data_IF_097126906106
#
_entry.id   IF_097126906106
#
_cell.length_a   1.000
_cell.length_b   1.000
_cell.length_c   1.000
_cell.angle_alpha   90.00
_cell.angle_beta   90.00
_cell.angle_gamma   90.00
#
_symmetry.space_group_name_H-M   'P 1'
#
loop_
_entity.id
_entity.type
_entity.pdbx_description
1 polymer ?
#
# COMPACT_ATOMS: atom_id res chain seq x y z
N UNK A 1 2.81 -10.90 20.43
CA UNK A 1 3.15 -10.43 18.96
C UNK A 1 2.10 -9.66 18.01
N UNK A 2 2.31 -8.80 17.75
CA UNK A 2 0.90 -7.92 17.29
C UNK A 2 1.31 -7.95 15.61
N UNK A 3 0.62 -8.71 15.07
CA UNK A 3 0.50 -8.50 13.64
C UNK A 3 -0.65 -7.93 13.47
N UNK A 4 -0.60 -6.84 11.78
CA UNK A 4 -1.57 -6.67 11.24
C UNK A 4 -1.76 -7.57 10.20
N UNK A 5 -3.16 -7.14 9.81
CA UNK A 5 -3.75 -8.40 8.87
C UNK A 5 -4.06 -7.07 7.60
N UNK A 6 -3.50 -7.73 6.39
CA UNK A 6 -3.73 -6.96 5.33
C UNK A 6 -4.61 -6.80 4.44
N UNK A 7 -5.57 -5.93 4.17
CA UNK A 7 -6.40 -6.47 3.55
C UNK A 7 -6.84 -5.66 2.36
N UNK A 8 -6.86 -6.04 1.13
CA UNK A 8 -6.43 -5.43 -0.32
C UNK A 8 -7.82 -5.29 -0.90
N UNK A 9 -7.96 -3.91 -1.12
CA UNK A 9 -9.56 -3.66 -1.92
C UNK A 9 -9.75 -3.94 -3.44
N UNK A 10 -10.71 -4.04 -3.79
CA UNK A 10 -11.17 -4.74 -4.74
C UNK A 10 -9.99 -3.68 -5.85
N UNK A 11 -9.98 -2.61 -6.18
CA UNK A 11 -9.34 -1.97 -6.47
C UNK A 11 -8.23 -1.92 -7.06
N UNK A 12 -7.36 -2.01 -5.80
CA UNK A 12 -5.93 -2.30 -5.88
C UNK A 12 -5.42 -3.74 -6.01
N UNK A 13 -6.19 -4.62 -6.03
CA UNK A 13 -5.96 -6.13 -6.68
C UNK A 13 -6.54 -6.11 -8.08
N UNK A 14 -6.64 -5.18 -8.96
CA UNK A 14 -6.77 -4.76 -9.59
C UNK A 14 -5.53 -4.62 -10.72
N UNK A 15 -5.34 -3.27 -9.98
CA UNK A 15 -4.68 -2.39 -10.13
C UNK A 15 -2.90 -3.40 -10.00
N UNK A 16 -2.80 -4.06 -9.09
CA UNK A 16 -1.32 -4.99 -8.66
C UNK A 16 -1.27 -5.67 -9.95
N UNK A 17 -2.58 -7.01 -10.09
CA UNK A 17 -2.60 -7.58 -11.35
C UNK A 17 -1.97 -7.75 -12.58
N UNK A 18 -2.53 -5.86 -12.57
CA UNK A 18 -1.82 -5.44 -13.88
C UNK A 18 -0.22 -4.79 -14.41
N UNK A 19 0.46 -5.12 -12.73
CA UNK A 19 1.38 -4.86 -13.35
C UNK A 19 2.73 -5.76 -13.68
N UNK A 20 3.67 -5.82 -14.05
CA UNK A 20 4.79 -6.58 -14.59
C UNK A 20 5.09 -7.74 -13.25
N UNK A 21 5.72 -8.44 -13.22
CA UNK A 21 5.49 -9.48 -12.54
C UNK A 21 6.40 -9.68 -11.53
N UNK A 22 7.44 -8.71 -11.67
CA UNK A 22 8.67 -8.17 -10.91
C UNK A 22 8.26 -7.31 -10.06
N UNK A 23 7.12 -6.78 -10.34
CA UNK A 23 7.07 -5.17 -9.79
C UNK A 23 5.98 -6.39 -8.77
N UNK A 24 4.68 -7.04 -9.31
CA UNK A 24 4.09 -7.24 -7.77
C UNK A 24 4.64 -8.14 -6.97
N UNK A 25 6.06 -8.85 -7.06
CA UNK A 25 6.49 -9.97 -6.48
C UNK A 25 7.34 -8.34 -5.31
N UNK A 26 7.75 -7.07 -5.97
CA UNK A 26 8.07 -6.31 -4.87
C UNK A 26 6.80 -5.43 -3.64
N UNK A 27 5.63 -5.15 -4.64
CA UNK A 27 4.61 -4.74 -3.87
C UNK A 27 4.21 -5.64 -2.94
N UNK A 28 4.34 -7.37 -3.29
CA UNK A 28 3.42 -8.00 -2.32
C UNK A 28 4.45 -8.29 -0.94
N UNK A 29 5.93 -8.22 -1.20
CA UNK A 29 6.72 -8.44 -0.16
C UNK A 29 6.86 -7.28 0.57
N UNK A 30 6.42 -6.17 -0.07
CA UNK A 30 6.05 -4.37 0.69
C UNK A 30 4.66 -5.43 1.72
N UNK A 31 3.50 -5.33 1.30
CA UNK A 31 2.59 -6.19 2.10
C UNK A 31 2.71 -6.52 3.22
N UNK A 32 3.56 -8.00 2.54
CA UNK A 32 4.10 -8.88 4.07
C UNK A 32 4.37 -8.56 4.79
N UNK A 33 5.82 -7.24 4.90
CA UNK A 33 6.57 -6.33 5.39
C UNK A 33 5.85 -5.43 6.83
N UNK A 34 4.66 -4.97 6.34
CA UNK A 34 3.98 -4.27 6.49
C UNK A 34 3.16 -5.18 7.24
N UNK A 35 2.74 -6.31 7.64
CA UNK A 35 2.20 -7.23 8.67
C UNK A 35 2.70 -7.00 9.94
N UNK A 36 4.05 -6.76 9.90
CA UNK A 36 4.70 -6.62 11.69
C UNK A 36 5.04 -4.71 11.99
N UNK A 37 4.78 -4.31 10.66
CA UNK A 37 5.52 -2.52 10.56
C UNK A 37 4.68 -1.95 9.52
N UNK A 38 3.72 -1.43 9.79
CA UNK A 38 2.75 -0.93 8.82
C UNK A 38 3.51 0.56 8.28
N UNK A 39 4.00 1.02 9.03
CA UNK A 39 5.12 2.51 8.47
C UNK A 39 6.31 2.28 8.27
N UNK A 40 6.55 1.09 7.96
CA UNK A 40 8.00 0.82 7.57
C UNK A 40 8.27 1.02 6.46
N UNK A 41 9.55 1.33 5.72
CA UNK A 41 10.05 2.14 4.53
C UNK A 41 9.75 3.92 4.38
N UNK A 42 9.64 3.86 3.44
CA UNK A 42 9.23 5.58 2.47
C UNK A 42 7.73 5.81 2.61
N UNK A 43 7.04 6.07 3.68
CA UNK A 43 5.66 6.00 3.98
C UNK A 43 5.83 7.47 4.39
N UNK A 44 4.60 8.27 3.84
CA UNK A 44 4.28 9.86 4.50
C UNK A 44 2.77 9.80 4.57
N UNK A 45 2.30 10.80 5.54
CA UNK A 45 0.71 10.76 5.35
C UNK A 45 0.03 11.67 4.15
N UNK A 46 -0.90 11.05 3.97
CA UNK A 46 -1.63 11.86 2.64
C UNK A 46 -2.31 13.18 3.53
N UNK A 47 -2.01 14.33 3.00
CA UNK A 47 -2.50 15.83 3.57
C UNK A 47 -3.81 15.42 3.21
N UNK A 48 -4.32 16.05 4.85
CA UNK A 48 -5.82 16.33 4.78
C UNK A 48 -6.75 14.73 4.72
N UNK A 49 -5.83 13.78 4.82
CA UNK A 49 -6.70 12.44 4.50
C UNK A 49 -6.60 11.86 6.03
N UNK A 50 -6.70 10.75 6.29
CA UNK A 50 -6.52 9.79 7.37
C UNK A 50 -5.98 8.10 6.57
N UNK A 51 -5.08 8.41 5.96
CA UNK A 51 -4.43 8.02 4.40
C UNK A 51 -3.02 8.35 4.60
N UNK A 52 -1.97 6.56 3.96
CA UNK A 52 -0.62 6.48 4.13
C UNK A 52 -1.04 6.44 2.46
N UNK A 53 0.69 7.23 2.77
CA UNK A 53 1.36 6.59 1.22
C UNK A 53 2.72 5.78 1.11
N UNK A 54 3.13 4.92 0.64
CA UNK A 54 4.19 4.39 0.93
C UNK A 54 4.82 4.33 -0.73
N UNK A 55 5.90 4.84 -0.81
CA UNK A 55 6.48 4.51 -2.36
C UNK A 55 7.89 3.11 -2.19
N UNK A 56 7.51 2.46 -3.35
CA UNK A 56 8.13 1.52 -3.89
C UNK A 56 8.80 1.65 -5.32
N UNK A 57 9.82 2.03 -5.48
CA UNK A 57 10.42 2.37 -6.81
C UNK A 57 9.36 3.85 -7.28
N UNK A 58 8.93 3.13 -8.47
CA UNK A 58 8.07 4.12 -8.87
C UNK A 58 6.24 4.11 -8.87
N UNK A 59 6.63 3.28 -8.06
CA UNK A 59 5.16 3.18 -7.44
C UNK A 59 4.91 3.16 -6.27
N UNK A 60 3.34 3.61 -6.21
CA UNK A 60 3.05 4.25 -4.86
C UNK A 60 1.60 3.26 -4.38
N UNK A 61 1.62 2.87 -2.74
CA UNK A 61 0.79 2.28 -2.27
C UNK A 61 -0.09 2.99 -0.99
N UNK A 62 -1.42 3.16 -1.67
CA UNK A 62 -2.19 4.14 -0.49
C UNK A 62 -3.16 2.95 0.51
N UNK A 63 -2.67 3.50 1.68
CA UNK A 63 -3.71 2.47 2.48
C UNK A 63 -3.44 3.71 3.55
N UNK A 64 -4.66 2.97 4.88
CA UNK A 64 -5.06 3.36 6.20
C UNK A 64 -5.03 2.02 6.76
N UNK A 65 -4.83 2.48 8.09
CA UNK A 65 -4.39 2.07 9.23
C UNK A 65 -5.45 1.66 10.27
N UNK A 66 -5.92 0.70 10.70
CA UNK A 66 -6.90 0.24 12.18
C UNK A 66 -5.81 0.35 13.20
N UNK A 67 -5.76 1.06 13.84
CA UNK A 67 -5.11 0.25 15.24
C UNK A 67 -5.92 -0.85 16.08
N UNK A 68 -7.18 0.01 16.31
CA UNK A 68 -7.76 -1.66 17.02
C UNK A 68 -8.36 -2.15 16.82
N UNK A 69 -8.31 -2.43 15.24
CA UNK A 69 -8.79 -3.48 14.55
C UNK A 69 -7.80 -4.14 13.99
N UNK A 70 -6.66 -3.61 14.20
CA UNK A 70 -5.43 -4.14 13.23
C UNK A 70 -5.12 -4.71 12.07
N UNK A 71 -5.49 -3.70 11.24
CA UNK A 71 -5.84 -3.73 10.01
C UNK A 71 -5.22 -3.04 9.15
N UNK A 72 -4.91 -3.57 7.99
CA UNK A 72 -4.25 -2.50 6.86
C UNK A 72 -5.23 -2.67 5.63
N UNK A 73 -6.06 -1.79 5.45
CA UNK A 73 -6.44 -1.64 4.27
C UNK A 73 -5.85 -0.73 2.78
N UNK A 74 -5.74 -1.73 2.20
CA UNK A 74 -4.77 -1.09 0.72
C UNK A 74 -6.11 -0.81 -0.04
N UNK A 75 -6.16 0.71 -0.32
CA UNK A 75 -6.63 1.10 -1.35
C UNK A 75 -6.15 1.34 -3.00
N UNK A 76 -5.56 1.45 -3.38
CA UNK A 76 -4.94 1.98 -4.47
C UNK A 76 -3.43 1.28 -4.36
N UNK A 77 -3.03 1.35 -5.76
CA UNK A 77 -1.49 0.88 -5.91
C UNK A 77 -1.57 1.49 -7.57
N UNK A 78 -0.37 2.49 -7.76
CA UNK A 78 -0.82 3.33 -8.65
C UNK A 78 1.06 3.27 -9.28
N UNK A 79 0.96 3.94 -10.75
CA UNK A 79 2.62 4.50 -11.06
C UNK A 79 2.35 5.81 -10.61
N UNK A 80 3.56 6.04 -10.23
CA UNK A 80 4.21 7.49 -10.01
C UNK A 80 3.30 8.26 -10.78
N UNK A 81 3.22 8.19 -12.35
CA UNK A 81 3.40 9.32 -12.88
C UNK A 81 1.55 8.98 -12.95
N UNK A 82 1.36 8.22 -12.84
CA UNK A 82 -0.13 8.42 -12.79
C UNK A 82 -1.16 8.84 -12.31
N UNK A 83 -0.25 8.92 -10.96
CA UNK A 83 -0.59 9.82 -9.28
C UNK A 83 -1.17 11.06 -9.68
N UNK A 84 -0.33 12.08 -10.69
CA UNK A 84 -0.19 12.88 -10.96
C UNK A 84 -1.19 13.91 -11.91
N UNK A 85 -2.06 12.23 -12.53
CA UNK A 85 -2.54 12.58 -13.45
C UNK A 85 -3.76 13.29 -12.93
N UNK A 86 -4.57 14.19 -13.62
CA UNK A 86 -5.83 14.40 -13.26
C UNK A 86 -6.91 13.55 -14.45
#
# INVERSE_FOLDING_TARGET
MSYFRVIIHRKAVKELKSLPKDIQARILEALKEMESSPFAGDVQKIKGEEAYRRRIGDYRIEFIVDLEERTIAILRISHRRKAYKK
#
